data_IF_233038429730
#
_entry.id   IF_233038429730
#
_cell.length_a   1.000
_cell.length_b   1.000
_cell.length_c   1.000
_cell.angle_alpha   90.00
_cell.angle_beta   90.00
_cell.angle_gamma   90.00
#
_symmetry.space_group_name_H-M   'P 1'
#
loop_
_entity.id
_entity.type
_entity.pdbx_description
1 polymer ?
#
# COMPACT_ATOMS: atom_id res chain seq x y z
N UNK A 1 -15.86 6.16 -0.46
CA UNK A 1 -15.24 4.98 -0.36
C UNK A 1 -14.86 4.31 1.44
N UNK A 2 -14.62 3.16 1.39
CA UNK A 2 -14.83 2.26 2.85
C UNK A 2 -13.91 2.16 2.96
N UNK A 3 -12.51 2.95 3.65
CA UNK A 3 -11.41 2.89 3.79
C UNK A 3 -10.98 1.42 4.84
N UNK A 4 -11.98 1.25 5.56
CA UNK A 4 -11.74 0.42 6.91
C UNK A 4 -12.03 -0.88 6.34
N UNK A 5 -13.00 -1.38 5.00
CA UNK A 5 -12.86 -2.48 4.24
C UNK A 5 -11.87 -2.42 3.79
N UNK A 6 -11.49 -1.62 3.17
CA UNK A 6 -10.25 -2.09 1.76
C UNK A 6 -8.73 -2.64 3.12
N UNK A 7 -8.92 -1.46 3.82
CA UNK A 7 -7.83 -1.98 5.03
C UNK A 7 -7.46 -3.66 5.54
N UNK A 8 -9.02 -3.96 6.00
CA UNK A 8 -9.11 -5.43 6.30
C UNK A 8 -8.91 -6.19 4.84
N UNK A 9 -9.59 -5.91 3.88
CA UNK A 9 -9.19 -6.73 2.72
C UNK A 9 -7.56 -6.83 2.72
N UNK A 10 -6.83 -5.49 2.60
CA UNK A 10 -5.83 -5.85 2.50
C UNK A 10 -4.65 -6.70 3.13
N UNK A 11 -5.61 -6.71 4.60
CA UNK A 11 -5.10 -7.52 5.37
C UNK A 11 -5.46 -9.12 5.56
N UNK A 12 -6.70 -9.57 4.84
CA UNK A 12 -6.94 -10.70 4.99
C UNK A 12 -6.36 -11.55 3.76
N UNK A 13 -6.23 -10.74 2.16
CA UNK A 13 -6.02 -11.33 1.20
C UNK A 13 -4.29 -11.16 0.86
N UNK A 14 -3.84 -10.42 1.10
CA UNK A 14 -2.55 -10.19 1.01
C UNK A 14 -1.64 -10.18 2.12
N UNK A 15 -2.17 -10.56 3.10
CA UNK A 15 -1.56 -10.83 4.80
C UNK A 15 -0.13 -9.36 5.11
N UNK A 16 -0.77 -8.06 4.62
CA UNK A 16 -0.33 -7.19 5.25
C UNK A 16 -0.37 -6.62 6.51
N UNK A 17 0.63 -6.58 7.36
CA UNK A 17 0.81 -5.76 8.85
C UNK A 17 -0.71 -4.95 8.88
N UNK A 18 -1.18 -4.67 10.00
CA UNK A 18 -2.23 -3.42 9.87
C UNK A 18 -0.88 -2.01 9.83
N UNK A 19 0.42 -1.93 10.24
CA UNK A 19 0.85 -0.73 9.63
C UNK A 19 1.14 -0.95 8.35
N UNK A 20 1.39 -1.79 7.59
CA UNK A 20 1.75 -1.78 6.44
C UNK A 20 0.18 -1.03 5.26
N UNK A 21 -0.93 -2.08 5.74
CA UNK A 21 -1.96 -1.71 5.08
C UNK A 21 -2.65 0.07 5.40
N UNK A 22 -2.30 0.82 6.75
CA UNK A 22 -2.63 1.99 6.97
C UNK A 22 -1.53 2.81 6.19
N UNK A 23 -0.25 2.79 6.56
CA UNK A 23 0.63 2.90 5.45
C UNK A 23 0.11 3.45 3.84
N UNK A 24 0.30 2.31 3.31
CA UNK A 24 -0.05 2.01 1.92
C UNK A 24 -1.34 2.62 1.37
N UNK A 25 -2.53 2.63 2.35
CA UNK A 25 -3.77 3.56 1.78
C UNK A 25 -3.36 5.23 2.40
N UNK A 26 -2.39 5.72 3.07
CA UNK A 26 -2.10 6.84 3.09
C UNK A 26 -1.15 7.12 2.37
N UNK A 27 -0.72 6.64 1.49
CA UNK A 27 0.51 7.31 0.56
C UNK A 27 -0.07 7.02 -1.03
N UNK A 28 -1.20 6.12 -0.84
CA UNK A 28 -2.04 6.12 -2.11
C UNK A 28 -2.92 7.03 -2.20
N UNK A 29 -3.38 7.02 -1.29
CA UNK A 29 -4.73 8.43 -1.29
C UNK A 29 -4.18 9.78 -0.82
N UNK A 30 -2.78 9.92 -0.37
CA UNK A 30 -2.38 11.41 0.02
C UNK A 30 -1.51 11.51 -0.94
N UNK A 31 -0.70 11.08 -2.04
CA UNK A 31 0.37 11.05 -2.11
C UNK A 31 1.58 10.98 -1.91
N UNK A 32 2.37 11.75 -2.76
CA UNK A 32 3.63 11.63 -2.51
C UNK A 32 4.09 11.95 -0.95
N UNK A 33 4.75 11.39 -0.45
CA UNK A 33 5.13 11.93 1.47
C UNK A 33 6.55 10.93 1.91
N UNK A 34 6.83 12.06 3.16
CA UNK A 34 7.67 11.40 3.63
C UNK A 34 7.74 10.85 4.99
N UNK A 35 8.42 9.79 5.05
CA UNK A 35 8.24 8.85 6.64
C UNK A 35 8.09 9.90 8.04
N UNK A 36 8.55 11.02 7.68
CA UNK A 36 8.28 11.87 8.91
C UNK A 36 6.50 12.20 8.69
N UNK A 37 6.32 12.79 7.96
CA UNK A 37 4.29 13.08 7.35
C UNK A 37 3.94 11.41 7.74
N UNK A 38 4.37 10.35 7.24
CA UNK A 38 3.42 9.26 7.70
C UNK A 38 3.84 9.07 9.42
N UNK A 39 4.56 9.22 9.78
CA UNK A 39 5.02 8.97 11.29
C UNK A 39 3.73 9.85 11.80
N UNK A 40 3.69 11.46 11.38
CA UNK A 40 2.81 12.30 12.41
C UNK A 40 1.11 12.24 12.05
N UNK A 41 1.12 11.64 10.66
CA UNK A 41 -0.34 11.14 10.65
C UNK A 41 -1.06 10.08 11.59
N UNK A 42 0.14 9.07 11.54
CA UNK A 42 -0.41 7.83 11.83
C UNK A 42 -0.44 7.36 13.61
N UNK A 43 0.56 8.57 13.79
CA UNK A 43 0.95 8.70 15.54
C UNK A 43 2.28 7.01 15.87
N UNK A 44 2.82 6.50 14.70
CA UNK A 44 3.66 5.85 14.78
C UNK A 44 5.11 6.33 14.81
N UNK A 45 6.51 5.63 15.60
CA UNK A 45 7.70 6.14 15.02
C UNK A 45 8.19 6.27 13.90
N UNK A 46 9.18 7.81 13.95
CA UNK A 46 9.71 7.49 12.41
C UNK A 46 10.03 6.16 11.64
N UNK A 47 11.07 5.48 12.62
CA UNK A 47 11.85 4.71 12.30
C UNK A 47 10.30 2.73 11.95
N UNK A 48 9.87 3.05 12.82
CA UNK A 48 8.56 2.27 11.86
C UNK A 48 7.80 2.80 10.83
N UNK A 49 7.52 3.93 10.41
CA UNK A 49 7.31 4.72 9.28
C UNK A 49 8.16 4.48 8.18
N UNK A 50 9.60 5.06 8.59
CA UNK A 50 10.46 4.45 7.88
C UNK A 50 10.89 2.58 6.99
N UNK A 51 11.45 1.87 7.95
CA UNK A 51 11.45 0.14 7.58
C UNK A 51 9.82 -0.46 7.43
N UNK A 52 8.74 0.75 7.55
CA UNK A 52 7.18 -0.10 6.82
C UNK A 52 7.43 0.32 5.20
N UNK A 53 7.59 1.79 5.42
CA UNK A 53 7.41 2.21 3.68
C UNK A 53 8.68 1.37 2.79
N UNK A 54 9.54 1.36 2.94
CA UNK A 54 10.41 0.15 2.79
C UNK A 54 10.55 -1.18 1.93
N UNK A 55 9.88 -2.02 3.29
CA UNK A 55 9.30 -2.86 2.93
C UNK A 55 8.04 -3.36 2.16
N UNK A 56 7.31 -1.48 1.91
CA UNK A 56 6.01 -2.05 1.05
C UNK A 56 6.79 -1.73 -0.12
N UNK A 57 8.29 -0.92 -0.44
CA UNK A 57 8.62 -0.81 -1.83
C UNK A 57 9.37 -2.42 -1.93
N UNK A 58 9.70 -3.37 -1.50
CA UNK A 58 9.97 -4.67 -1.57
C UNK A 58 8.77 -5.32 -2.03
N UNK A 59 7.63 -4.77 -1.78
CA UNK A 59 6.10 -5.49 -2.29
C UNK A 59 5.73 -4.97 -3.54
N UNK A 60 6.53 -4.51 -3.54
CA UNK A 60 6.34 -3.46 -5.03
C UNK A 60 5.02 -2.32 -4.93
N UNK A 61 4.83 -1.56 -4.07
CA UNK A 61 4.09 -1.37 -3.52
C UNK A 61 4.05 0.36 -3.69
N UNK A 62 5.71 0.82 -3.42
CA UNK A 62 5.78 1.93 -3.19
C UNK A 62 7.35 2.30 -4.49
N UNK A 63 7.62 3.04 -4.59
CA UNK A 63 9.01 3.89 -5.19
C UNK A 63 9.31 4.79 -4.29
N UNK A 64 10.34 4.99 -3.73
CA UNK A 64 11.69 5.56 -3.42
C UNK A 64 11.86 6.83 -4.07
N UNK A 65 11.43 7.68 -4.45
CA UNK A 65 11.80 9.52 -4.61
C UNK A 65 12.78 9.66 -4.08
N UNK A 66 13.33 9.73 -2.92
CA UNK A 66 14.69 9.94 -1.97
C UNK A 66 14.38 9.38 -0.84
N UNK A 67 15.78 9.00 -0.18
CA UNK A 67 16.17 7.92 1.36
C UNK A 67 14.46 8.23 2.10
N UNK A 68 14.22 9.08 2.18
CA UNK A 68 12.87 9.41 2.90
C UNK A 68 11.50 9.69 2.36
N UNK A 69 11.40 9.25 1.04
CA UNK A 69 10.21 10.15 0.40
C UNK A 69 9.63 9.01 -1.02
N UNK A 70 8.42 8.78 -0.25
CA UNK A 70 7.73 7.67 -1.31
C UNK A 70 6.56 8.10 -1.71
N UNK A 71 6.50 7.49 -3.21
CA UNK A 71 5.36 7.68 -3.94
C UNK A 71 4.73 6.17 -4.02
N UNK A 72 3.11 6.48 -3.93
CA UNK A 72 2.41 4.84 -4.27
C UNK A 72 2.52 4.58 -6.18
N UNK A 73 2.92 3.34 -6.57
CA UNK A 73 2.85 3.05 -7.66
C UNK A 73 0.97 2.90 -7.76
N UNK A 74 0.85 2.57 -9.19
CA UNK A 74 -0.40 2.27 -9.50
C UNK A 74 -1.73 1.85 -9.24
N UNK A 75 -2.67 2.05 -8.22
CA UNK A 75 -3.08 1.03 -7.12
C UNK A 75 -3.84 -0.76 -7.91
N UNK A 76 -4.32 -0.99 -9.38
CA UNK A 76 -4.55 -1.83 -9.53
C UNK A 76 -3.14 -3.04 -10.38
N UNK A 77 -2.46 -2.41 -10.52
CA UNK A 77 -0.88 -3.26 -10.84
C UNK A 77 0.03 -3.40 -9.03
N UNK A 78 -0.37 -2.45 -8.15
CA UNK A 78 0.07 -2.60 -7.24
C UNK A 78 -0.32 -3.52 -6.33
N UNK A 79 -1.73 -3.65 -6.39
CA UNK A 79 -3.07 -4.64 -5.47
C UNK A 79 -2.70 -5.96 -6.03
N UNK A 80 -2.23 -6.20 -7.53
CA UNK A 80 -2.31 -7.75 -7.90
C UNK A 80 -0.69 -8.01 -7.93
N UNK A 81 0.30 -6.90 -7.71
CA UNK A 81 2.08 -7.38 -7.76
C UNK A 81 2.03 -8.20 -6.23
N UNK A 82 1.73 -7.33 -5.13
CA UNK A 82 1.60 -7.39 -3.57
C UNK A 82 1.30 -8.95 -3.38
N UNK A 83 -0.30 -8.77 -3.69
CA UNK A 83 -1.10 -10.47 -3.75
C UNK A 83 -0.05 -11.79 -4.34
N UNK A 84 0.34 -11.83 -5.69
CA UNK A 84 1.26 -12.09 -6.13
C UNK A 84 2.86 -12.90 -5.24
N UNK A 85 3.20 -11.89 -4.88
CA UNK A 85 4.25 -12.15 -3.92
C UNK A 85 4.05 -12.92 -2.54
N UNK A 86 2.88 -12.43 -1.96
CA UNK A 86 2.28 -13.01 -0.80
C UNK A 86 1.80 -14.82 -1.34
N UNK A 87 1.26 -15.09 -2.39
CA UNK A 87 1.59 -16.82 -2.97
C UNK A 87 2.79 -17.12 -2.93
N UNK A 88 3.59 -16.20 -3.52
CA UNK A 88 4.98 -16.98 -3.34
C UNK A 88 5.38 -17.53 -2.56
N UNK A 89 5.33 -16.37 -1.26
CA UNK A 89 6.07 -16.55 0.20
C UNK A 89 5.02 -17.68 0.87
N UNK A 90 3.76 -17.76 0.74
CA UNK A 90 2.98 -18.85 1.06
C UNK A 90 3.14 -20.36 0.72
N UNK A 91 3.40 -20.14 -1.16
CA UNK A 91 3.72 -21.41 -1.73
C UNK A 91 2.75 -21.73 -2.14
N UNK A 92 1.64 -20.96 -2.21
CA UNK A 92 -0.15 -21.13 -2.97
C UNK A 92 0.51 -21.03 -4.54
N UNK A 93 -0.43 -21.23 -5.66
CA UNK A 93 -0.54 -20.96 -6.64
C UNK A 93 -1.39 -19.87 -6.80
N UNK A 94 -0.79 -19.18 -7.66
CA UNK A 94 -1.08 -17.30 -7.94
C UNK A 94 -2.58 -17.90 -8.72
N UNK A 95 -3.81 -17.16 -8.25
CA UNK A 95 -5.01 -16.86 -9.40
C UNK A 95 -5.69 -16.08 -9.06
N UNK A 96 -6.39 -15.47 -10.18
CA UNK A 96 -7.36 -14.10 -9.86
C UNK A 96 -7.95 -14.56 -8.50
N UNK A 97 -7.67 -12.98 -8.16
CA UNK A 97 -8.40 -12.94 -6.74
C UNK A 97 -9.93 -11.59 -6.28
N UNK A 98 -11.42 -11.86 -7.03
CA UNK A 98 -12.10 -10.65 -7.21
C UNK A 98 -11.74 -9.25 -6.13
N UNK A 99 -11.55 -9.65 -4.83
CA UNK A 99 -11.04 -8.90 -3.88
C UNK A 99 -9.98 -7.88 -4.14
N UNK A 100 -9.10 -8.68 -4.42
CA UNK A 100 -7.96 -7.41 -5.08
C UNK A 100 -7.82 -6.64 -5.98
N UNK A 101 -8.62 -7.46 -7.05
CA UNK A 101 -8.97 -6.96 -8.07
C UNK A 101 -9.70 -5.47 -7.62
N UNK A 102 -10.86 -5.88 -6.57
CA UNK A 102 -11.79 -4.55 -6.39
C UNK A 102 -11.38 -3.69 -6.11
N UNK A 103 -10.04 -3.83 -4.90
CA UNK A 103 -10.10 -2.77 -4.19
C UNK A 103 -8.55 -1.76 -5.01
N UNK A 104 -8.29 -2.11 -5.76
CA UNK A 104 -7.45 -1.76 -6.48
C UNK A 104 -7.58 -0.86 -7.79
N UNK A 105 -9.07 -1.45 -8.24
CA UNK A 105 -10.15 -0.32 -9.02
C UNK A 105 -10.51 0.94 -8.08
N UNK A 106 -11.55 0.70 -7.08
CA UNK A 106 -11.62 1.72 -6.02
C UNK A 106 -10.78 2.62 -5.89
N UNK A 107 -9.36 2.41 -5.45
CA UNK A 107 -8.03 3.12 -5.22
C UNK A 107 -8.01 4.06 -5.92
N UNK A 108 -8.00 3.72 -7.00
CA UNK A 108 -7.46 4.54 -8.97
C UNK A 108 -8.40 5.68 -8.76
N UNK A 109 -9.16 5.93 -8.40
CA UNK A 109 -9.73 7.42 -8.37
C UNK A 109 -9.17 8.24 -7.01
N UNK A 110 -8.81 7.84 -5.91
CA UNK A 110 -8.34 8.41 -5.19
C UNK A 110 -6.77 8.50 -5.11
N UNK A 111 -5.93 7.56 -5.96
CA UNK A 111 -4.84 7.65 -6.37
C UNK A 111 -4.47 8.84 -7.76
N UNK A 112 -5.37 8.96 -8.91
CA UNK A 112 -5.63 10.27 -9.44
C UNK A 112 -5.39 10.94 -9.08
N UNK A 113 -6.74 11.59 -8.02
CA UNK A 113 -6.79 12.18 -7.79
C UNK A 113 -5.46 13.05 -6.73
N UNK A 114 -4.78 12.19 -6.00
CA UNK A 114 -3.60 12.53 -5.49
C UNK A 114 -2.30 12.93 -6.39
N UNK A 115 -2.21 12.45 -7.15
CA UNK A 115 -1.08 12.67 -8.10
C UNK A 115 -1.40 14.25 -8.99
N UNK A 116 -2.42 14.82 -9.32
CA UNK A 116 -2.90 15.98 -9.73
C UNK A 116 -2.71 17.41 -8.89
N UNK A 117 -3.07 16.66 -7.79
CA UNK A 117 -2.57 18.67 -6.98
C UNK A 117 -1.43 18.79 -6.92
#
# INVERSE_FOLDING_TARGET
MDFSKIENDLISEIKLSPNQAKIFLLVTTGGKMTAKIISEKLGISLDDALNTAKKLIELGAFIDITETEFEAMHPRFTAVNMYRKMCEREGIKFKQNKIVDNFGVVLEEAYDAARTK
#
